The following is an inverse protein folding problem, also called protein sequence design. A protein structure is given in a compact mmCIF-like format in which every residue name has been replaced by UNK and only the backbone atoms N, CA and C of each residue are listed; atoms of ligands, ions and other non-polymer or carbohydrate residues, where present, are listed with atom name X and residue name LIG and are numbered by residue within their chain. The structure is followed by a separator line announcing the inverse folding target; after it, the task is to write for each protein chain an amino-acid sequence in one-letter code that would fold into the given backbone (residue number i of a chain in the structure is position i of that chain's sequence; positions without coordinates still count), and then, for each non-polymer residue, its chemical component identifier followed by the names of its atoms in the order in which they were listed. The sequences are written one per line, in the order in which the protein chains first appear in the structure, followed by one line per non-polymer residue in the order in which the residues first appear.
data_IF_083539050491
#
_entry.id   IF_083539050491
#
_cell.length_a   1.000
_cell.length_b   1.000
_cell.length_c   1.000
_cell.angle_alpha   90.00
_cell.angle_beta   90.00
_cell.angle_gamma   90.00
#
_symmetry.space_group_name_H-M   'P 1'
#
loop_
_entity.id
_entity.type
_entity.pdbx_description
1 polymer ?
#
# COMPACT_ATOMS: atom_id res chain seq x y z
N UNK A 1 6.51 -16.50 -10.42
CA UNK A 1 6.78 -16.21 -9.17
C UNK A 1 6.58 -15.36 -8.82
N UNK A 2 5.91 -14.96 -7.48
CA UNK A 2 5.56 -13.29 -7.01
C UNK A 2 6.76 -12.82 -6.20
N UNK A 3 7.07 -11.83 -6.32
CA UNK A 3 8.71 -10.85 -5.83
C UNK A 3 7.79 -9.55 -5.57
N UNK A 4 8.33 -9.17 -4.16
CA UNK A 4 7.88 -8.28 -3.14
C UNK A 4 9.14 -7.11 -3.35
N UNK A 5 9.38 -6.08 -3.68
CA UNK A 5 10.71 -5.08 -3.46
C UNK A 5 10.39 -3.95 -2.61
N UNK A 6 10.59 -3.62 -2.06
CA UNK A 6 11.23 -2.04 -1.16
C UNK A 6 12.40 -1.61 -1.84
N UNK A 7 12.18 -0.48 -2.53
CA UNK A 7 13.04 0.26 -3.13
C UNK A 7 12.77 1.93 -2.65
N UNK A 8 14.24 2.48 -1.45
CA UNK A 8 13.68 3.64 -0.85
C UNK A 8 12.49 4.01 -0.32
N UNK A 9 11.45 4.64 -1.06
CA UNK A 9 10.02 5.29 -0.93
C UNK A 9 8.98 4.49 -1.48
N UNK A 10 9.31 3.26 -2.73
CA UNK A 10 8.41 2.77 -2.99
C UNK A 10 8.50 1.10 -3.00
N UNK A 11 6.86 0.41 -2.91
CA UNK A 11 6.72 -0.95 -3.12
C UNK A 11 6.77 -1.48 -4.76
N UNK A 12 7.45 -1.95 -5.15
CA UNK A 12 7.45 -2.37 -6.57
C UNK A 12 6.72 -4.25 -6.23
N UNK A 13 5.89 -4.66 -6.51
CA UNK A 13 5.36 -6.37 -7.11
C UNK A 13 5.36 -6.72 -8.27
N UNK A 14 6.14 -7.55 -8.41
CA UNK A 14 6.70 -8.58 -9.50
C UNK A 14 5.42 -9.31 -9.78
N UNK A 15 4.29 -9.70 -10.47
CA UNK A 15 3.72 -10.85 -10.32
C UNK A 15 3.54 -11.47 -12.30
N UNK A 16 4.11 -12.66 -12.36
CA UNK A 16 3.77 -13.04 -13.68
C UNK A 16 4.71 -12.27 -14.34
N UNK A 17 3.42 -11.00 -15.64
CA UNK A 17 4.38 -10.41 -16.34
C UNK A 17 3.45 -8.75 -15.91
N UNK A 18 3.09 -8.90 -14.80
CA UNK A 18 2.43 -7.74 -14.42
C UNK A 18 3.26 -6.97 -12.93
N UNK A 19 3.73 -6.00 -12.97
CA UNK A 19 4.45 -4.78 -12.18
C UNK A 19 3.29 -4.17 -11.67
N UNK A 20 2.90 -3.78 -10.16
CA UNK A 20 2.61 -3.28 -9.13
C UNK A 20 3.57 -2.51 -8.73
N UNK A 21 3.54 -0.70 -8.82
CA UNK A 21 4.29 -0.22 -8.17
C UNK A 21 3.66 0.78 -7.62
N UNK A 22 3.78 1.12 -6.08
CA UNK A 22 3.00 1.73 -4.89
C UNK A 22 3.96 3.12 -4.45
N UNK A 23 3.66 4.16 -4.40
CA UNK A 23 5.09 5.44 -4.08
C UNK A 23 4.02 6.46 -3.94
N UNK A 24 4.69 6.62 -2.51
CA UNK A 24 4.12 8.45 -1.83
C UNK A 24 4.33 9.46 -2.72
N UNK A 25 3.11 10.86 -2.95
CA UNK A 25 2.73 11.63 -3.70
C UNK A 25 2.02 12.46 -2.90
N UNK A 26 3.20 13.46 -2.44
CA UNK A 26 2.76 14.48 -1.62
C UNK A 26 2.09 13.97 0.06
N UNK A 27 1.70 15.09 0.53
CA UNK A 27 1.27 14.67 2.10
C UNK A 27 -0.15 13.93 1.99
N UNK A 28 -0.27 12.67 3.25
CA UNK A 28 -0.79 11.50 3.31
C UNK A 28 -1.47 11.16 2.11
N UNK A 29 -0.48 11.06 1.23
CA UNK A 29 -1.27 10.89 -0.46
C UNK A 29 -0.67 9.60 -0.95
N UNK A 30 -0.84 8.32 -1.85
CA UNK A 30 -0.04 7.45 -2.53
C UNK A 30 -0.36 7.29 -3.90
N UNK A 31 0.39 7.34 -4.74
CA UNK A 31 0.02 6.86 -6.68
C UNK A 31 0.34 5.54 -6.89
N UNK A 32 -0.36 4.83 -6.84
CA UNK A 32 -0.62 3.57 -6.87
C UNK A 32 -0.65 3.07 -8.87
N UNK A 33 0.16 2.47 -9.32
CA UNK A 33 0.24 2.29 -10.97
C UNK A 33 0.27 0.67 -11.13
N UNK A 34 0.00 0.11 -11.73
CA UNK A 34 -0.32 -1.35 -12.55
C UNK A 34 0.21 -1.45 -13.92
N UNK A 35 1.22 -2.10 -14.87
CA UNK A 35 1.27 -2.24 -15.97
C UNK A 35 1.46 -3.98 -16.33
N UNK A 36 1.05 -4.43 -17.32
CA UNK A 36 1.36 -5.51 -17.96
C UNK A 36 2.80 -5.44 -19.07
N UNK A 37 2.93 -4.55 -19.02
CA UNK A 37 3.96 -4.25 -20.01
C UNK A 37 4.98 -4.02 -19.55
N UNK A 38 6.11 -4.64 -20.14
CA UNK A 38 8.23 -3.84 -19.83
C UNK A 38 8.27 -2.83 -19.16
N UNK A 39 7.66 -1.82 -19.47
CA UNK A 39 7.85 -0.49 -19.10
C UNK A 39 6.68 0.13 -18.29
N UNK A 40 6.74 0.77 -17.25
CA UNK A 40 5.78 1.42 -16.56
C UNK A 40 6.02 2.96 -17.03
N UNK A 41 4.24 3.06 -17.60
CA UNK A 41 3.90 4.81 -18.11
C UNK A 41 4.49 5.46 -17.06
N UNK A 42 5.13 6.98 -16.91
CA UNK A 42 5.32 7.54 -16.68
C UNK A 42 4.75 9.34 -16.63
N UNK A 43 3.54 9.25 -17.81
CA UNK A 43 2.76 10.01 -17.61
C UNK A 43 2.10 10.68 -16.47
N UNK A 44 2.13 11.80 -16.00
CA UNK A 44 1.17 12.10 -14.83
C UNK A 44 -0.19 12.21 -14.98
N UNK A 45 -0.47 12.32 -16.28
CA UNK A 45 -2.13 12.87 -16.59
C UNK A 45 -2.48 14.19 -15.85
N UNK A 46 -3.65 13.77 -15.07
CA UNK A 46 -3.66 14.67 -14.33
C UNK A 46 -3.26 14.96 -12.90
N UNK A 47 -2.13 14.47 -13.14
CA UNK A 47 -1.53 14.94 -11.67
C UNK A 47 -0.49 15.74 -11.45
N UNK A 48 -0.79 16.57 -10.68
CA UNK A 48 0.06 17.54 -10.13
C UNK A 48 1.65 16.69 -9.73
N UNK A 49 2.88 17.88 -9.95
CA UNK A 49 4.06 17.42 -9.66
C UNK A 49 3.88 17.20 -8.30
N UNK A 50 4.26 15.86 -7.49
CA UNK A 50 4.54 15.52 -6.17
C UNK A 50 5.06 17.19 -5.66
N UNK A 51 4.27 17.47 -4.43
CA UNK A 51 5.48 18.77 -3.61
C UNK A 51 6.20 18.39 -2.73
N UNK A 52 6.03 18.48 -1.67
CA UNK A 52 7.41 18.62 -0.93
C UNK A 52 7.54 16.42 -0.66
N UNK A 53 8.69 16.44 -0.56
CA UNK A 53 9.49 15.39 -0.23
C UNK A 53 8.08 14.55 0.64
N UNK A 54 7.64 13.46 -0.07
CA UNK A 54 6.85 12.72 1.65
C UNK A 54 8.21 11.94 2.66
N UNK A 55 7.61 12.24 3.90
CA UNK A 55 8.19 11.69 4.89
C UNK A 55 7.62 10.15 4.80
N UNK A 56 7.87 8.87 3.98
CA UNK A 56 7.34 7.45 4.31
C UNK A 56 8.21 6.78 4.61
N UNK A 57 7.44 5.97 5.34
CA UNK A 57 7.75 4.49 6.37
C UNK A 57 7.72 3.29 5.20
N UNK A 58 8.47 2.62 4.70
CA UNK A 58 8.47 1.13 4.42
C UNK A 58 8.77 0.09 6.04
N UNK A 59 7.24 -0.84 5.88
CA UNK A 59 7.97 -1.85 7.01
C UNK A 59 7.64 -3.02 6.21
N UNK A 60 8.61 -3.67 6.38
CA UNK A 60 7.99 -5.41 6.05
C UNK A 60 8.19 -6.44 6.90
N UNK A 61 6.89 -7.43 6.74
CA UNK A 61 6.33 -8.46 7.45
C UNK A 61 6.56 -9.68 6.85
N UNK A 62 6.26 -11.04 7.19
CA UNK A 62 7.12 -12.23 6.78
C UNK A 62 6.30 -12.47 5.67
N UNK A 63 5.44 -12.03 4.70
CA UNK A 63 4.49 -12.10 3.82
C UNK A 63 4.60 -11.11 3.04
N UNK A 64 4.75 -9.55 3.26
CA UNK A 64 3.64 -8.63 2.75
C UNK A 64 4.82 -7.56 2.90
N UNK A 65 4.34 -6.36 2.21
CA UNK A 65 5.25 -4.63 2.22
C UNK A 65 3.97 -3.75 3.03
N UNK A 66 4.31 -2.98 3.69
CA UNK A 66 3.27 -1.90 4.14
C UNK A 66 4.59 -0.63 3.71
N UNK A 67 3.70 -0.09 3.45
CA UNK A 67 3.85 1.56 2.34
C UNK A 67 3.29 2.73 3.37
N UNK A 68 3.71 3.35 4.43
CA UNK A 68 3.45 4.39 4.97
C UNK A 68 3.78 6.09 4.66
N UNK A 69 2.75 6.25 4.77
CA UNK A 69 3.38 8.16 4.27
C UNK A 69 1.79 8.82 4.97
N UNK A 70 2.49 9.89 6.37
CA UNK A 70 1.51 10.10 7.26
C UNK A 70 0.69 9.30 7.48
N UNK A 71 -0.99 9.78 7.28
CA UNK A 71 -2.05 9.05 7.85
C UNK A 71 -2.35 8.00 7.07
N UNK A 72 -1.91 8.00 5.52
CA UNK A 72 -2.36 6.95 5.05
C UNK A 72 -1.49 5.69 5.04
N UNK A 73 -1.90 4.44 4.68
CA UNK A 73 -0.91 3.56 4.35
C UNK A 73 -1.32 2.46 3.26
N UNK A 74 -0.68 1.64 3.03
CA UNK A 74 -0.63 0.57 1.60
C UNK A 74 0.05 -0.71 2.07
N UNK A 75 -0.87 -1.57 2.04
CA UNK A 75 -0.16 -2.93 2.63
C UNK A 75 -0.23 -3.88 1.20
N UNK A 76 0.52 -4.75 0.74
CA UNK A 76 0.73 -5.33 0.04
C UNK A 76 0.89 -7.01 0.30
N UNK A 77 0.41 -7.85 -0.40
CA UNK A 77 1.12 -9.24 0.31
C UNK A 77 1.38 -10.17 -0.48
N UNK A 78 2.40 -10.98 -0.58
CA UNK A 78 2.96 -11.66 -1.47
C UNK A 78 2.43 -13.29 -1.58
N UNK A 79 1.13 -13.56 -0.85
CA UNK A 79 0.50 -14.74 -1.10
C UNK A 79 -0.84 -15.00 -1.65
N UNK A 80 -1.42 -13.44 -1.45
CA UNK A 80 -2.77 -13.49 -2.11
C UNK A 80 -2.96 -13.83 -3.74
N UNK A 81 -3.60 -15.11 -3.84
CA UNK A 81 -4.61 -15.31 -5.02
C UNK A 81 -5.13 -14.08 -5.71
N UNK A 82 -5.53 -13.01 -5.19
CA UNK A 82 -6.16 -11.83 -5.47
C UNK A 82 -5.40 -10.78 -4.85
N UNK A 83 -5.02 -10.11 -6.21
CA UNK A 83 -3.77 -8.40 -6.09
C UNK A 83 -5.21 -7.47 -4.96
N UNK A 84 -4.71 -7.45 -3.59
CA UNK A 84 -6.06 -6.48 -3.20
C UNK A 84 -4.59 -5.33 -2.82
N UNK A 85 -4.70 -4.01 -2.84
CA UNK A 85 -3.76 -3.21 -2.34
C UNK A 85 -5.14 -2.57 -1.56
N UNK A 86 -4.77 -2.81 0.03
CA UNK A 86 -5.08 -2.11 1.09
C UNK A 86 -4.83 -1.04 1.41
N UNK A 87 -5.42 -0.02 0.74
CA UNK A 87 -5.45 1.92 1.37
C UNK A 87 -5.93 2.42 2.43
N UNK A 88 -5.70 2.51 3.86
CA UNK A 88 -6.82 2.88 5.28
C UNK A 88 -6.07 4.52 5.74
N UNK A 89 -6.93 4.98 6.50
CA UNK A 89 -6.49 5.98 6.94
C UNK A 89 -5.74 5.21 8.46
N UNK A 90 -5.09 5.43 9.14
CA UNK A 90 -4.39 5.24 9.98
C UNK A 90 -5.12 5.69 11.45
N UNK A 91 -6.04 5.30 12.13
CA UNK A 91 -6.81 5.83 12.84
C UNK A 91 -8.22 4.73 12.85
N UNK A 92 -8.97 4.29 11.98
CA UNK A 92 -9.44 3.37 12.21
C UNK A 92 -8.78 1.82 12.66
N UNK A 93 -8.72 2.27 14.07
CA UNK A 93 -8.77 0.89 14.50
C UNK A 93 -10.12 0.08 14.70
N UNK A 94 -10.73 -1.09 13.92
CA UNK A 94 -11.57 -1.24 14.00
C UNK A 94 -11.76 -1.66 15.86
N UNK A 95 -12.72 -1.09 16.45
CA UNK A 95 -12.97 -1.28 17.72
C UNK A 95 -14.50 -2.29 17.55
N UNK A 96 -13.63 -3.24 17.64
CA UNK A 96 -14.37 -5.08 18.23
C UNK A 96 -14.74 -4.56 19.52
N UNK A 97 -16.31 -3.87 19.55
CA UNK A 97 -17.21 -4.08 20.37
C UNK A 97 -16.95 -5.70 21.46
N UNK A 98 -16.44 -5.75 22.06
CA UNK A 98 -16.53 -6.76 23.01
C UNK A 98 -17.56 -7.12 23.55
N UNK A 99 -18.15 -8.00 22.94
CA UNK A 99 -19.84 -8.13 23.94
C UNK A 99 -19.15 -8.89 25.30
N UNK A 100 -19.13 -7.75 26.30
CA UNK A 100 -20.41 -8.46 27.07
C UNK A 100 -21.12 -9.25 27.63
N UNK A 101 -21.53 -10.76 27.34
CA UNK A 101 -22.99 -11.42 27.91
C UNK A 101 -22.77 -10.95 29.39
N UNK A 102 -23.67 -9.63 29.86
CA UNK A 102 -23.95 -10.10 31.00
C UNK A 102 -24.93 -11.32 31.56
N UNK A 103 -25.10 -12.43 31.74
CA UNK A 103 -25.99 -12.95 32.44
C UNK A 103 -26.59 -12.72 33.13
N UNK A 104 -27.68 -12.13 33.99
CA UNK A 104 -28.50 -11.54 34.88
C UNK A 104 -29.59 -12.93 35.10
N UNK A 105 -29.21 -12.81 36.40
CA UNK A 105 -30.39 -14.33 36.93
C UNK A 105 -31.70 -14.04 36.66
#
# INVERSE_FOLDING_TARGET
MSELIAEKNRILWHFDQQTLVIEPWGDNSLRVRATCRPELNDKLWALLPPGKQPQSTISQGSESLTLRNGDISATVNCCLKSTGVSVRPWGSARQRRARTNTSAH
#
